data_IF_147780582223
#
_entry.id   IF_147780582223
#
_cell.length_a   1.000
_cell.length_b   1.000
_cell.length_c   1.000
_cell.angle_alpha   90.00
_cell.angle_beta   90.00
_cell.angle_gamma   90.00
#
_symmetry.space_group_name_H-M   'P 1'
#
loop_
_entity.id
_entity.type
_entity.pdbx_description
1 polymer ?
#
# COMPACT_ATOMS: atom_id res chain seq x y z
N UNK A 1 1.60 16.99 -3.48
CA UNK A 1 0.89 16.44 -4.38
C UNK A 1 2.05 15.52 -5.58
N UNK A 2 2.91 15.62 -5.58
CA UNK A 2 3.76 14.55 -6.14
C UNK A 2 3.92 12.86 -5.89
N UNK A 3 3.70 13.20 -4.66
CA UNK A 3 3.62 11.39 -3.90
C UNK A 3 2.61 10.71 -3.93
N UNK A 4 1.39 11.40 -3.96
CA UNK A 4 0.25 10.65 -4.24
C UNK A 4 0.09 10.25 -5.48
N UNK A 5 -0.27 10.72 -6.43
CA UNK A 5 -0.27 10.55 -7.91
C UNK A 5 0.89 9.25 -8.43
N UNK A 6 2.03 9.34 -7.09
CA UNK A 6 2.97 8.22 -7.60
C UNK A 6 2.08 7.15 -7.00
N UNK A 7 1.71 7.42 -5.10
CA UNK A 7 0.83 6.02 -4.88
C UNK A 7 -0.22 5.19 -5.75
N UNK A 8 -0.85 6.35 -6.25
CA UNK A 8 -1.60 5.93 -6.96
C UNK A 8 -1.72 5.11 -8.39
N UNK A 9 -0.53 5.45 -8.83
CA UNK A 9 0.11 4.72 -10.11
C UNK A 9 0.50 3.06 -9.51
N UNK A 10 1.32 3.17 -8.76
CA UNK A 10 1.80 2.19 -7.70
C UNK A 10 0.49 1.27 -7.46
N UNK A 11 -0.19 1.44 -6.94
CA UNK A 11 -1.80 0.74 -6.51
C UNK A 11 -2.28 0.47 -7.68
N UNK A 12 -2.75 1.09 -8.46
CA UNK A 12 -3.17 0.79 -9.55
C UNK A 12 -2.59 -0.83 -10.40
N UNK A 13 -1.56 -0.19 -10.57
CA UNK A 13 -0.63 -1.22 -11.18
C UNK A 13 -0.52 -2.77 -9.88
N UNK A 14 -0.29 -2.27 -8.85
CA UNK A 14 -0.47 -4.10 -7.83
C UNK A 14 -1.54 -4.02 -7.75
N UNK A 15 -2.58 -3.93 -8.09
CA UNK A 15 -4.31 -4.88 -8.06
C UNK A 15 -4.51 -5.38 -9.89
N UNK A 16 -3.34 -4.96 -10.85
CA UNK A 16 -3.61 -5.99 -11.88
C UNK A 16 -3.48 -7.74 -12.10
N UNK A 17 -3.86 -8.50 -12.40
CA UNK A 17 -3.96 -9.74 -12.90
C UNK A 17 -2.97 -9.90 -12.99
N UNK A 18 -1.97 -10.73 -12.92
CA UNK A 18 -0.75 -11.40 -13.34
C UNK A 18 -0.51 -12.62 -14.14
N UNK A 19 -1.73 -13.22 -14.11
CA UNK A 19 -2.16 -13.80 -15.33
C UNK A 19 -2.44 -13.74 -16.29
N UNK A 20 -4.07 -12.18 -16.26
CA UNK A 20 -4.11 -11.98 -17.68
C UNK A 20 -3.08 -11.26 -18.04
N UNK A 21 -2.09 -10.63 -17.29
CA UNK A 21 -1.59 -9.30 -18.04
C UNK A 21 -0.46 -10.82 -18.31
N UNK A 22 -0.08 -11.92 -18.38
CA UNK A 22 1.24 -12.74 -18.88
C UNK A 22 0.29 -13.35 -19.77
N UNK A 23 -1.02 -13.74 -20.22
CA UNK A 23 -1.62 -14.29 -21.42
C UNK A 23 -1.70 -13.18 -22.47
N UNK A 24 -1.94 -11.88 -22.09
CA UNK A 24 -2.45 -10.96 -22.70
C UNK A 24 -0.88 -10.40 -23.89
N UNK A 25 0.18 -10.67 -22.54
CA UNK A 25 1.73 -9.96 -22.95
C UNK A 25 2.30 -11.35 -24.03
N UNK A 26 2.01 -12.51 -23.93
CA UNK A 26 2.47 -13.49 -24.50
C UNK A 26 1.94 -13.67 -26.06
N UNK A 27 0.66 -13.15 -26.36
CA UNK A 27 0.10 -13.34 -27.39
C UNK A 27 0.49 -12.31 -28.00
N UNK A 28 -0.18 -10.98 -27.61
CA UNK A 28 0.15 -9.71 -28.36
C UNK A 28 0.34 -8.69 -27.02
N UNK A 29 1.96 -8.82 -27.18
CA UNK A 29 2.72 -8.18 -26.29
C UNK A 29 2.62 -6.77 -25.65
N UNK A 30 1.97 -5.61 -27.05
CA UNK A 30 1.88 -4.02 -26.98
C UNK A 30 0.16 -4.43 -25.41
N UNK A 31 -0.53 -5.26 -25.65
CA UNK A 31 -1.95 -5.17 -25.40
C UNK A 31 -1.74 -5.96 -23.65
N UNK A 32 -0.54 -6.42 -23.20
CA UNK A 32 -0.26 -6.81 -22.23
C UNK A 32 0.24 -5.49 -21.22
N UNK A 33 0.87 -4.57 -22.09
CA UNK A 33 1.43 -3.38 -21.60
C UNK A 33 0.31 -2.55 -21.20
N UNK A 34 -0.47 -2.12 -22.36
CA UNK A 34 -1.68 -1.61 -22.28
C UNK A 34 -2.58 -1.91 -21.03
N UNK A 35 -2.76 -3.00 -20.57
CA UNK A 35 -3.23 -3.50 -19.73
C UNK A 35 -2.50 -2.91 -18.08
N UNK A 36 -1.56 -3.31 -18.38
CA UNK A 36 -0.28 -2.99 -17.12
C UNK A 36 -0.06 -1.17 -16.85
N UNK A 37 -0.61 -0.27 -18.21
CA UNK A 37 -0.80 0.78 -17.62
C UNK A 37 1.45 1.34 -18.30
N UNK A 38 1.95 0.84 -18.58
CA UNK A 38 3.02 0.82 -19.52
C UNK A 38 3.30 1.67 -20.72
N UNK A 39 2.57 2.48 -20.87
CA UNK A 39 2.76 3.22 -22.19
C UNK A 39 3.52 3.09 -22.93
N UNK A 40 4.95 3.34 -22.35
CA UNK A 40 6.33 3.62 -23.11
C UNK A 40 6.56 2.42 -23.79
N UNK A 41 6.64 1.28 -22.80
CA UNK A 41 6.98 -0.24 -22.65
C UNK A 41 5.75 -0.41 -23.94
N UNK A 42 4.77 -0.76 -24.11
CA UNK A 42 3.69 -0.77 -25.05
C UNK A 42 4.23 -0.22 -26.92
N UNK A 43 4.64 1.07 -26.54
CA UNK A 43 5.04 1.84 -28.00
C UNK A 43 6.20 1.34 -28.90
N UNK A 44 7.27 0.53 -27.18
CA UNK A 44 8.59 0.05 -27.84
C UNK A 44 7.90 -1.49 -28.46
N UNK A 45 7.61 -2.28 -27.81
CA UNK A 45 7.08 -3.65 -27.83
C UNK A 45 5.95 -3.83 -28.77
N UNK A 46 5.32 -3.20 -29.39
CA UNK A 46 4.64 -2.48 -30.65
C UNK A 46 5.27 -2.71 -31.57
N UNK A 47 6.32 -2.09 -32.20
CA UNK A 47 7.16 -1.37 -32.68
C UNK A 47 8.26 -3.12 -33.11
N UNK A 48 8.53 -3.21 -32.18
CA UNK A 48 9.36 -4.91 -32.10
C UNK A 48 8.50 -5.80 -32.57
N UNK A 49 7.32 -5.64 -32.10
CA UNK A 49 6.20 -6.94 -32.79
C UNK A 49 6.27 -7.07 -33.92
N UNK A 50 5.68 -5.87 -34.31
CA UNK A 50 5.49 -5.43 -36.05
C UNK A 50 6.46 -6.00 -37.12
N UNK A 51 8.03 -5.27 -36.81
CA UNK A 51 9.05 -5.87 -37.11
C UNK A 51 8.88 -7.56 -37.28
N UNK A 52 9.12 -8.04 -35.92
CA UNK A 52 9.25 -9.81 -36.12
C UNK A 52 8.34 -10.24 -36.69
N UNK A 53 6.55 -10.17 -36.74
CA UNK A 53 5.82 -10.70 -37.35
C UNK A 53 5.81 -10.80 -38.81
N UNK A 54 6.07 -9.17 -39.01
CA UNK A 54 6.04 -8.92 -40.82
C UNK A 54 7.82 -9.69 -41.23
N UNK A 55 8.41 -9.57 -40.44
CA UNK A 55 9.89 -10.71 -41.08
C UNK A 55 9.85 -12.14 -40.53
N UNK A 56 8.61 -12.21 -40.00
CA UNK A 56 8.66 -14.28 -39.51
C UNK A 56 7.98 -15.04 -40.75
N UNK A 57 6.89 -14.23 -41.53
CA UNK A 57 6.32 -15.09 -42.36
C UNK A 57 7.55 -15.66 -43.59
N UNK A 58 8.38 -14.86 -43.67
CA UNK A 58 9.95 -15.36 -44.31
C UNK A 58 10.80 -16.00 -43.85
N UNK A 59 10.97 -16.10 -42.55
CA UNK A 59 12.34 -16.49 -41.84
C UNK A 59 12.00 -16.91 -40.66
N UNK A 60 12.70 -18.27 -40.60
CA UNK A 60 12.75 -18.91 -39.31
C UNK A 60 12.99 -18.72 -38.08
N UNK A 61 13.81 -17.77 -38.52
CA UNK A 61 14.83 -17.43 -37.20
C UNK A 61 14.50 -16.32 -36.49
N UNK A 62 13.44 -15.44 -37.66
CA UNK A 62 12.88 -14.61 -37.03
C UNK A 62 11.25 -14.85 -36.21
N UNK A 63 10.81 -15.64 -36.43
CA UNK A 63 10.04 -17.11 -35.94
C UNK A 63 10.13 -16.90 -34.26
N UNK A 64 11.56 -18.07 -34.61
CA UNK A 64 12.23 -17.98 -32.89
C UNK A 64 12.44 -16.82 -32.14
N UNK A 65 13.22 -15.79 -32.77
CA UNK A 65 13.15 -14.61 -31.87
C UNK A 65 11.82 -13.99 -31.51
N UNK A 66 10.47 -14.53 -32.50
CA UNK A 66 9.65 -13.58 -32.03
C UNK A 66 8.82 -14.31 -30.46
N UNK A 67 9.02 -15.96 -30.75
CA UNK A 67 8.99 -16.45 -29.88
C UNK A 67 9.88 -16.33 -28.01
N UNK A 68 11.14 -16.11 -28.47
CA UNK A 68 11.78 -15.45 -27.41
C UNK A 68 11.73 -14.39 -26.84
N UNK A 69 11.28 -12.98 -27.63
CA UNK A 69 10.82 -11.79 -27.66
C UNK A 69 9.43 -12.02 -26.38
N UNK A 70 8.45 -13.03 -27.17
CA UNK A 70 6.94 -13.00 -26.22
C UNK A 70 7.02 -13.51 -25.13
N UNK A 71 8.52 -14.93 -24.98
CA UNK A 71 8.59 -15.26 -23.78
C UNK A 71 9.18 -14.25 -22.60
N UNK A 72 10.51 -13.45 -23.08
CA UNK A 72 11.36 -12.04 -22.22
C UNK A 72 9.93 -11.25 -22.00
N UNK A 73 9.28 -10.15 -22.99
CA UNK A 73 8.37 -9.40 -22.62
C UNK A 73 6.92 -9.65 -21.48
N UNK A 74 6.48 -11.39 -21.50
CA UNK A 74 5.70 -11.33 -20.64
C UNK A 74 6.33 -11.93 -19.33
N UNK A 75 7.78 -12.42 -19.45
CA UNK A 75 8.25 -12.26 -17.77
C UNK A 75 8.27 -11.14 -17.67
N UNK A 76 9.22 -10.29 -18.06
CA UNK A 76 9.34 -8.94 -17.64
C UNK A 76 8.07 -8.17 -16.90
N UNK A 77 6.88 -8.59 -17.84
CA UNK A 77 5.38 -7.29 -17.87
C UNK A 77 4.88 -8.29 -16.70
N UNK A 78 5.22 -9.44 -16.41
CA UNK A 78 4.54 -10.34 -15.38
C UNK A 78 5.16 -9.93 -13.81
N UNK A 79 6.94 -10.08 -13.95
CA UNK A 79 7.66 -9.44 -13.00
C UNK A 79 7.31 -7.90 -12.11
N UNK A 80 7.05 -7.01 -13.04
CA UNK A 80 6.48 -5.46 -13.11
C UNK A 80 5.43 -5.82 -12.07
N UNK A 81 4.57 -6.60 -12.04
CA UNK A 81 3.37 -6.70 -11.17
C UNK A 81 3.60 -6.75 -9.74
N UNK A 82 4.72 -7.75 -9.59
CA UNK A 82 4.79 -8.65 -8.38
C UNK A 82 5.70 -7.08 -7.87
N UNK A 83 6.47 -6.81 -8.06
CA UNK A 83 7.61 -5.43 -8.04
C UNK A 83 6.53 -4.48 -7.72
N UNK A 84 5.70 -4.14 -8.26
CA UNK A 84 4.52 -3.10 -7.61
C UNK A 84 3.94 -3.52 -6.64
N UNK A 85 3.54 -4.55 -6.21
CA UNK A 85 2.83 -5.60 -5.79
C UNK A 85 3.79 -5.61 -4.31
N UNK A 86 5.06 -5.77 -4.42
CA UNK A 86 5.76 -5.66 -3.25
C UNK A 86 6.11 -4.41 -2.66
N UNK A 87 6.56 -3.15 -3.76
CA UNK A 87 6.33 -2.22 -3.15
C UNK A 87 5.23 -1.56 -2.34
N UNK A 88 3.82 -1.73 -3.14
CA UNK A 88 2.89 -1.29 -2.65
C UNK A 88 2.74 -1.82 -0.89
N UNK A 89 3.09 -3.41 -1.01
CA UNK A 89 2.68 -4.16 0.58
C UNK A 89 4.03 -3.32 1.21
N UNK A 90 5.13 -2.80 0.79
CA UNK A 90 6.19 -2.18 1.38
C UNK A 90 6.01 -0.99 1.94
N UNK A 91 5.38 0.15 1.06
CA UNK A 91 4.73 1.04 1.31
C UNK A 91 3.26 0.79 2.18
N UNK A 92 2.67 0.06 2.12
CA UNK A 92 1.42 0.01 3.71
C UNK A 92 2.27 -0.76 4.56
N UNK A 93 3.12 -1.23 4.31
CA UNK A 93 4.19 -2.07 5.63
C UNK A 93 4.45 -0.98 6.11
N UNK A 94 5.40 0.24 5.23
CA UNK A 94 6.47 1.18 6.11
C UNK A 94 5.10 2.17 6.35
N UNK A 95 3.91 2.51 5.89
CA UNK A 95 2.81 2.94 6.65
C UNK A 95 2.53 2.55 7.68
N UNK A 96 2.90 0.89 8.22
CA UNK A 96 2.56 0.64 9.01
C UNK A 96 3.96 0.40 10.34
N UNK A 97 4.94 0.66 9.72
CA UNK A 97 6.22 0.78 10.36
C UNK A 97 7.05 2.05 11.32
N UNK A 98 5.95 3.34 10.53
CA UNK A 98 6.13 3.88 11.89
C UNK A 98 4.51 3.93 12.80
N UNK A 99 4.30 2.65 12.73
CA UNK A 99 3.43 2.41 13.96
C UNK A 99 4.06 1.03 14.38
N UNK A 100 5.37 0.47 15.13
CA UNK A 100 5.43 -0.50 15.68
C UNK A 100 4.28 -1.46 16.78
N UNK A 101 3.16 -1.52 16.05
CA UNK A 101 2.03 -2.59 16.65
C UNK A 101 1.34 -3.44 15.48
N UNK A 102 1.33 -4.81 16.20
CA UNK A 102 0.60 -5.51 15.26
C UNK A 102 -0.89 -5.17 14.56
N UNK A 103 -0.62 -5.65 13.59
CA UNK A 103 -1.95 -5.15 12.78
C UNK A 103 -2.75 -6.81 12.63
N UNK A 104 -3.51 -6.98 13.65
CA UNK A 104 -4.75 -7.52 13.80
C UNK A 104 -6.27 -6.73 14.37
N UNK A 105 -5.92 -5.76 14.85
CA UNK A 105 -6.74 -4.33 15.31
C UNK A 105 -6.95 -3.69 14.17
N UNK A 106 -8.31 -4.00 13.19
CA UNK A 106 -8.66 -2.60 13.00
C UNK A 106 -8.81 -1.66 13.20
N UNK A 107 -7.61 -0.48 12.13
CA UNK A 107 -7.91 0.96 12.57
C UNK A 107 -8.84 2.03 13.03
N UNK A 108 -10.29 0.81 13.55
CA UNK A 108 -11.31 1.70 13.99
C UNK A 108 -11.68 1.06 15.31
N UNK A 109 -10.71 0.77 15.94
CA UNK A 109 -10.98 0.14 17.44
C UNK A 109 -11.01 1.45 18.60
N UNK A 110 -11.58 1.99 19.46
CA UNK A 110 -11.81 2.81 20.21
C UNK A 110 -10.13 3.30 20.78
N UNK A 111 -9.66 1.86 21.09
CA UNK A 111 -8.34 1.52 22.00
C UNK A 111 -7.08 2.20 21.46
N UNK A 112 -6.65 1.57 20.10
CA UNK A 112 -5.80 2.22 18.85
C UNK A 112 -6.33 3.82 18.68
N UNK A 113 -7.44 4.08 18.42
CA UNK A 113 -7.83 5.69 18.10
C UNK A 113 -6.84 6.37 19.38
N UNK A 114 -7.44 6.19 20.78
CA UNK A 114 -7.32 6.51 21.64
C UNK A 114 -6.05 6.56 21.89
N UNK A 115 -4.67 5.54 22.03
CA UNK A 115 -3.55 5.30 22.33
C UNK A 115 -3.16 6.14 20.61
N UNK A 116 -3.20 6.48 19.37
CA UNK A 116 -2.49 7.21 18.74
C UNK A 116 -2.71 8.88 18.92
N UNK A 117 -3.80 9.42 19.61
CA UNK A 117 -4.15 10.49 19.85
C UNK A 117 -2.75 11.17 21.21
N UNK A 118 -3.07 10.22 22.04
CA UNK A 118 -2.47 10.52 23.26
C UNK A 118 -0.58 10.59 23.00
N UNK A 119 -0.28 9.46 22.12
CA UNK A 119 1.24 9.06 21.40
C UNK A 119 1.33 10.41 20.75
N UNK A 120 0.46 11.28 20.18
CA UNK A 120 0.57 12.56 18.80
C UNK A 120 1.12 13.63 20.00
N UNK A 121 0.07 14.12 21.38
CA UNK A 121 0.09 15.27 21.92
C UNK A 121 0.78 14.84 23.10
N UNK A 122 0.99 14.25 23.24
CA UNK A 122 2.01 13.51 24.73
C UNK A 122 0.82 13.30 25.78
N UNK A 123 0.60 14.24 26.73
CA UNK A 123 -0.35 14.04 27.88
C UNK A 123 -1.92 15.00 28.16
N UNK A 124 -2.48 13.96 27.82
CA UNK A 124 -4.10 14.39 27.54
C UNK A 124 -5.27 14.00 28.69
N UNK A 125 -6.04 15.26 28.79
CA UNK A 125 -7.19 15.36 30.06
C UNK A 125 -8.39 14.27 29.07
N UNK A 126 -9.30 13.50 30.01
CA UNK A 126 -10.48 13.26 29.09
C UNK A 126 -11.36 13.51 28.16
N UNK A 127 -11.27 15.09 28.44
CA UNK A 127 -11.93 15.79 27.49
C UNK A 127 -11.41 16.28 26.12
N UNK A 128 -10.25 16.22 26.17
CA UNK A 128 -8.98 16.46 24.84
C UNK A 128 -9.19 15.30 24.00
N UNK A 129 -8.95 14.25 24.51
CA UNK A 129 -9.07 12.94 23.87
C UNK A 129 -10.81 12.38 23.33
N UNK A 130 -11.71 13.04 23.94
CA UNK A 130 -13.03 13.08 23.20
C UNK A 130 -13.25 14.11 21.80
N UNK A 131 -12.34 15.23 22.30
CA UNK A 131 -12.23 16.29 20.81
C UNK A 131 -11.50 16.19 19.84
N UNK A 132 -10.19 15.07 20.64
CA UNK A 132 -9.16 14.55 19.60
C UNK A 132 -9.90 13.11 18.41
N UNK A 133 -10.18 12.41 19.65
CA UNK A 133 -10.78 11.11 18.68
C UNK A 133 -12.34 10.86 18.02
N UNK A 134 -12.84 12.03 18.20
CA UNK A 134 -14.54 12.17 18.00
C UNK A 134 -15.35 11.20 18.78
N UNK A 135 -14.57 10.14 19.58
CA UNK A 135 -15.46 9.24 20.62
C UNK A 135 -16.32 9.74 21.55
N UNK A 136 -17.64 9.02 21.56
CA UNK A 136 -18.47 9.34 22.35
C UNK A 136 -17.45 9.29 24.31
N UNK A 137 -18.09 10.79 25.33
CA UNK A 137 -17.30 10.59 26.36
C UNK A 137 -17.37 9.21 27.46
N UNK A 138 -18.34 8.57 27.38
CA UNK A 138 -18.69 7.17 27.71
C UNK A 138 -17.42 5.52 27.48
N UNK A 139 -17.09 5.76 26.08
CA UNK A 139 -16.17 5.37 24.64
C UNK A 139 -14.90 5.70 25.73
N UNK A 140 -14.47 6.42 25.41
CA UNK A 140 -13.51 6.91 25.47
C UNK A 140 -13.27 6.41 27.12
N UNK A 141 -14.33 6.80 28.70
CA UNK A 141 -13.88 6.32 29.73
C UNK A 141 -13.62 5.19 30.02
N UNK A 142 -14.67 4.55 29.39
CA UNK A 142 -14.37 2.69 29.40
C UNK A 142 -13.21 2.34 28.79
N UNK A 143 -12.51 2.97 27.51
CA UNK A 143 -11.37 2.26 26.91
C UNK A 143 -10.06 2.77 27.51
N UNK A 144 -10.55 3.71 27.92
CA UNK A 144 -8.88 4.24 29.04
C UNK A 144 -8.51 3.57 30.31
N UNK A 145 -9.88 2.99 31.18
CA UNK A 145 -9.88 2.14 32.14
C UNK A 145 -9.43 0.99 31.82
N UNK A 146 -9.78 0.07 30.63
CA UNK A 146 -9.48 -1.22 30.14
C UNK A 146 -7.10 -0.79 29.56
N UNK A 147 -7.49 0.12 29.10
CA UNK A 147 -5.84 0.34 28.50
C UNK A 147 -5.22 0.53 29.82
N UNK A 148 -5.73 1.04 31.17
CA UNK A 148 -5.04 1.79 32.19
C UNK A 148 -4.84 0.39 33.01
N UNK A 149 -6.01 -0.39 33.17
CA UNK A 149 -6.03 -2.17 33.78
C UNK A 149 -5.20 -2.70 32.73
N UNK A 150 -4.61 -2.60 31.46
CA UNK A 150 -3.31 -3.40 30.81
C UNK A 150 -2.08 -2.93 31.09
N UNK A 151 -2.10 -1.76 31.32
CA UNK A 151 -0.54 -1.26 31.63
C UNK A 151 0.24 -0.77 30.87
N UNK A 152 -1.40 -0.53 29.50
CA UNK A 152 -0.68 0.59 28.49
C UNK A 152 -0.37 2.55 28.70
N UNK A 153 -1.24 2.60 29.47
CA UNK A 153 -1.39 4.29 29.76
C UNK A 153 -1.48 4.06 31.30
N UNK A 154 -0.82 5.69 31.83
CA UNK A 154 -1.46 5.65 32.97
C UNK A 154 -1.74 7.52 33.18
N UNK A 155 -2.94 7.21 34.23
CA UNK A 155 -3.57 8.65 35.00
C UNK A 155 -2.51 9.25 35.76
N UNK A 156 -2.24 10.13 35.66
CA UNK A 156 -1.91 11.05 37.12
C UNK A 156 -2.66 12.67 37.33
N UNK A 157 -2.37 13.24 37.91
CA UNK A 157 -2.50 14.96 38.27
C UNK A 157 -1.44 15.42 37.92
N UNK A 158 -1.39 16.22 36.86
CA UNK A 158 -0.60 17.33 36.09
C UNK A 158 -0.12 18.27 37.11
N UNK A 159 1.48 17.99 37.42
CA UNK A 159 1.66 19.27 38.82
C UNK A 159 1.64 20.83 38.28
N UNK A 160 1.40 21.53 36.63
CA UNK A 160 1.14 22.66 36.62
C UNK A 160 -0.58 23.18 37.03
N UNK A 161 -0.99 22.05 36.83
CA UNK A 161 -2.68 22.70 36.78
C UNK A 161 -3.47 21.72 37.59
N UNK A 162 -3.35 20.78 38.57
CA UNK A 162 -3.84 19.46 38.98
C UNK A 162 -4.89 18.95 38.53
N UNK A 163 -4.77 19.08 37.03
CA UNK A 163 -5.55 17.95 35.83
C UNK A 163 -5.31 16.79 35.81
N UNK A 164 -5.91 15.59 35.86
CA UNK A 164 -6.18 14.46 35.90
C UNK A 164 -5.89 13.96 34.47
N UNK A 165 -4.39 14.10 33.97
CA UNK A 165 -4.20 13.38 32.34
C UNK A 165 -3.77 12.43 32.10
N UNK A 166 -3.93 11.68 30.87
CA UNK A 166 -3.45 10.32 30.21
C UNK A 166 -2.04 10.74 29.81
N UNK A 167 -1.37 9.65 29.61
CA UNK A 167 0.00 9.82 29.22
C UNK A 167 0.34 8.23 28.41
N UNK A 168 1.35 7.66 27.81
CA UNK A 168 1.28 6.84 27.09
C UNK A 168 3.02 5.87 27.94
N UNK A 169 2.91 5.12 28.60
CA UNK A 169 4.21 4.31 29.25
C UNK A 169 5.66 4.42 28.14
#
# INVERSE_FOLDING_TARGET
MKDSNNLEQIRNKANKNRWIAGVLTFFVAPVGYFYTLRYKAALISFIVYIILVGASEENETMETLLGFFAISVTVENVISINKAKNKFKELEGNTNQLTNYPSSFSGNSPDIIILKAINNRGEMTVSEIVIATELSPQIVKKTLLDLENEHLIYGYNRESDGAVVYKNI
#
